data_IF_945616196148
#
_entry.id   IF_945616196148
#
_cell.length_a   1.000
_cell.length_b   1.000
_cell.length_c   1.000
_cell.angle_alpha   90.00
_cell.angle_beta   90.00
_cell.angle_gamma   90.00
#
_symmetry.space_group_name_H-M   'P 1'
#
loop_
_entity.id
_entity.type
_entity.pdbx_description
1 polymer ?
#
# COMPACT_ATOMS: atom_id res chain seq x y z
N UNK A 1 34.83 47.15 -16.55
CA UNK A 1 34.88 47.04 -15.07
C UNK A 1 35.20 45.62 -14.33
N UNK A 2 36.21 44.93 -13.96
CA UNK A 2 36.89 43.91 -13.51
C UNK A 2 35.96 43.23 -12.00
N UNK A 3 34.87 42.93 -12.06
CA UNK A 3 34.21 42.76 -10.52
C UNK A 3 35.48 41.29 -10.22
N UNK A 4 36.29 41.90 -8.92
CA UNK A 4 36.86 41.11 -8.00
C UNK A 4 35.69 40.29 -7.10
N UNK A 5 35.81 39.09 -7.52
CA UNK A 5 35.09 38.29 -6.15
C UNK A 5 35.73 37.79 -5.33
N UNK A 6 35.83 38.13 -3.85
CA UNK A 6 36.24 37.97 -2.46
C UNK A 6 36.08 36.59 -2.04
N UNK A 7 36.93 35.54 -2.66
CA UNK A 7 37.22 34.74 -2.13
C UNK A 7 37.50 34.40 -0.87
N UNK A 8 36.53 33.97 -0.46
CA UNK A 8 36.69 33.48 1.21
C UNK A 8 37.75 32.21 1.11
N UNK A 9 38.76 32.42 2.41
CA UNK A 9 40.07 32.23 2.39
C UNK A 9 39.47 30.71 3.03
N UNK A 10 40.41 29.72 2.82
CA UNK A 10 40.34 28.43 3.52
C UNK A 10 39.90 28.32 4.97
N UNK A 11 40.57 29.45 5.36
CA UNK A 11 40.86 29.45 7.09
C UNK A 11 39.48 30.02 7.23
N UNK A 12 38.87 30.47 6.76
CA UNK A 12 37.11 31.52 7.28
C UNK A 12 36.21 29.96 6.72
N UNK A 13 36.35 28.95 5.64
CA UNK A 13 35.48 28.04 5.68
C UNK A 13 35.69 27.05 6.90
N UNK A 14 36.72 26.69 7.41
CA UNK A 14 37.29 25.98 8.82
C UNK A 14 36.55 26.53 10.06
N UNK A 15 36.97 27.63 10.10
CA UNK A 15 36.04 28.57 11.36
C UNK A 15 34.70 28.21 11.41
N UNK A 16 34.29 28.83 10.34
CA UNK A 16 32.35 28.76 10.55
C UNK A 16 32.06 26.88 10.10
N UNK A 17 32.73 26.39 9.99
CA UNK A 17 32.10 24.72 9.85
C UNK A 17 32.59 24.22 11.51
N UNK A 18 33.37 24.98 12.05
CA UNK A 18 34.37 24.41 13.36
C UNK A 18 32.53 24.77 14.31
N UNK A 19 32.74 26.05 13.78
CA UNK A 19 31.22 27.45 15.11
C UNK A 19 30.02 26.50 14.53
N UNK A 20 29.83 25.99 13.26
CA UNK A 20 28.30 25.03 13.05
C UNK A 20 28.24 23.71 14.12
N UNK A 21 29.42 23.10 14.15
CA UNK A 21 29.70 21.73 15.16
C UNK A 21 29.53 22.33 15.85
N UNK A 22 29.69 23.39 16.84
CA UNK A 22 29.56 24.05 18.04
C UNK A 22 27.96 23.56 18.56
N UNK A 23 27.25 24.53 17.74
CA UNK A 23 26.21 24.71 18.04
C UNK A 23 25.01 23.86 18.07
N UNK A 24 25.18 22.74 17.05
CA UNK A 24 24.84 21.51 17.12
C UNK A 24 25.53 20.64 18.25
N UNK A 25 25.91 20.35 18.60
CA UNK A 25 26.70 19.58 20.02
C UNK A 25 25.30 20.60 21.06
N UNK A 26 25.73 21.84 20.99
CA UNK A 26 24.63 22.56 22.25
C UNK A 26 23.38 22.11 21.90
N UNK A 27 22.86 22.14 20.96
CA UNK A 27 21.31 21.81 20.63
C UNK A 27 21.09 20.38 21.07
N UNK A 28 21.81 19.25 20.80
CA UNK A 28 22.33 17.70 21.46
C UNK A 28 22.24 17.42 22.50
N UNK A 29 22.73 18.52 23.53
CA UNK A 29 22.71 18.39 25.04
C UNK A 29 21.29 19.26 25.70
N UNK A 30 20.31 19.50 24.53
CA UNK A 30 19.31 20.79 25.21
C UNK A 30 17.96 19.84 25.07
N UNK A 31 17.83 18.48 25.27
CA UNK A 31 16.76 17.91 25.64
C UNK A 31 16.42 17.44 27.11
N UNK A 32 15.62 18.49 27.58
CA UNK A 32 15.11 17.55 28.51
C UNK A 32 13.68 16.40 28.78
N UNK A 33 14.40 15.48 28.77
CA UNK A 33 13.98 13.84 29.36
C UNK A 33 13.49 14.64 31.21
N UNK A 34 12.44 15.15 30.82
CA UNK A 34 11.55 15.40 32.58
C UNK A 34 11.44 13.79 32.85
N UNK A 35 12.13 14.37 34.01
CA UNK A 35 11.90 12.95 34.89
C UNK A 35 10.28 12.62 35.15
N UNK A 36 9.23 13.74 34.72
CA UNK A 36 8.13 13.22 34.92
C UNK A 36 7.62 12.18 33.49
N UNK A 37 8.06 13.04 32.39
CA UNK A 37 8.09 12.25 30.81
C UNK A 37 8.37 10.72 31.37
N UNK A 38 9.27 10.45 32.25
CA UNK A 38 9.64 8.95 32.51
C UNK A 38 9.12 8.34 33.40
N UNK A 39 8.30 9.24 34.34
CA UNK A 39 6.84 8.80 35.08
C UNK A 39 6.03 8.39 34.86
N UNK A 40 5.79 9.29 33.75
CA UNK A 40 4.18 8.82 33.12
C UNK A 40 4.66 7.97 32.07
N UNK A 41 5.42 7.63 31.43
CA UNK A 41 5.85 6.31 30.91
C UNK A 41 5.84 4.78 31.48
N UNK A 42 6.55 4.81 32.58
CA UNK A 42 6.54 4.23 33.62
C UNK A 42 5.08 4.17 34.16
N UNK A 43 4.23 5.08 34.30
CA UNK A 43 2.45 4.75 34.90
C UNK A 43 1.90 3.86 33.62
N UNK A 44 1.81 4.33 32.29
CA UNK A 44 1.01 3.54 31.42
C UNK A 44 1.57 2.25 31.42
N UNK A 45 3.08 1.97 31.38
CA UNK A 45 3.20 0.70 30.91
C UNK A 45 2.73 -0.33 32.18
N UNK A 46 2.75 0.06 33.30
CA UNK A 46 1.84 -0.59 34.83
C UNK A 46 0.46 -1.17 34.26
N UNK A 47 0.07 -0.11 34.24
CA UNK A 47 -1.78 -0.04 33.65
C UNK A 47 -2.17 -1.22 33.06
N UNK A 48 -0.58 -1.68 31.36
CA UNK A 48 -0.80 -2.46 30.62
C UNK A 48 -0.39 -3.79 31.25
N UNK A 49 0.56 -4.11 31.97
CA UNK A 49 0.75 -5.12 32.84
C UNK A 49 -0.68 -5.79 33.74
N UNK A 50 -1.28 -4.64 34.70
CA UNK A 50 -2.14 -5.17 34.93
C UNK A 50 -3.78 -5.61 34.47
N UNK A 51 -3.48 -4.89 33.04
CA UNK A 51 -4.76 -5.22 31.77
C UNK A 51 -4.34 -6.71 31.59
N UNK A 52 -3.12 -6.99 31.02
CA UNK A 52 -2.29 -7.79 30.56
C UNK A 52 -3.20 -9.29 31.47
N UNK A 53 -2.86 -9.13 32.94
CA UNK A 53 -2.45 -10.21 33.69
C UNK A 53 -4.26 -10.33 33.91
N UNK A 54 -5.27 -9.74 33.58
CA UNK A 54 -6.57 -10.27 33.49
C UNK A 54 -6.99 -11.11 32.56
N UNK A 55 -6.36 -10.50 31.22
CA UNK A 55 -7.17 -10.72 29.91
C UNK A 55 -6.12 -12.38 30.01
N UNK A 56 -4.67 -12.33 30.41
CA UNK A 56 -4.26 -13.83 30.27
C UNK A 56 -3.27 -13.49 29.22
N UNK A 57 -3.18 -12.23 28.17
CA UNK A 57 -2.30 -11.97 27.49
C UNK A 57 -1.86 -10.74 27.10
N UNK A 58 -1.35 -10.49 26.57
CA UNK A 58 -0.61 -8.95 26.34
C UNK A 58 -1.85 -8.01 24.93
N UNK A 59 -1.94 -7.31 25.04
CA UNK A 59 -2.67 -6.94 23.78
C UNK A 59 -2.17 -6.05 23.18
N UNK A 60 -1.25 -5.12 23.52
CA UNK A 60 0.00 -4.53 23.09
C UNK A 60 1.53 -5.13 22.66
N UNK A 61 1.25 -6.37 22.95
CA UNK A 61 3.12 -7.45 22.99
C UNK A 61 2.74 -7.47 21.52
N UNK A 62 3.66 -6.88 20.22
CA UNK A 62 3.66 -7.05 19.12
C UNK A 62 4.36 -8.51 18.72
N UNK A 63 3.69 -9.72 18.72
CA UNK A 63 3.96 -10.97 17.98
C UNK A 63 4.38 -10.74 16.76
N UNK A 64 6.00 -10.85 16.68
CA UNK A 64 6.87 -11.04 15.67
C UNK A 64 6.73 -12.21 14.50
N UNK A 65 5.36 -12.21 14.05
CA UNK A 65 5.02 -13.00 13.07
C UNK A 65 6.37 -13.13 12.02
N UNK A 66 7.26 -13.84 12.26
CA UNK A 66 8.54 -13.62 10.89
C UNK A 66 7.18 -14.99 9.89
N UNK A 67 6.67 -14.35 8.66
CA UNK A 67 5.84 -14.70 7.79
C UNK A 67 5.77 -15.47 6.75
N UNK A 68 7.11 -16.87 7.91
CA UNK A 68 6.90 -18.68 7.14
C UNK A 68 6.30 -19.51 7.92
N UNK A 69 5.44 -18.81 9.13
CA UNK A 69 4.62 -19.77 10.19
C UNK A 69 3.31 -19.91 9.63
N UNK A 70 2.85 -19.06 8.42
CA UNK A 70 1.33 -19.06 8.22
C UNK A 70 1.07 -20.23 7.10
N UNK A 71 1.27 -21.55 7.73
CA UNK A 71 0.52 -23.08 7.27
C UNK A 71 0.21 -23.70 8.18
N UNK A 72 -1.05 -24.14 8.07
CA UNK A 72 -1.87 -25.03 9.20
C UNK A 72 -2.70 -23.80 9.91
N UNK A 73 -4.18 -22.85 9.41
CA UNK A 73 -5.45 -22.98 10.12
C UNK A 73 -6.12 -23.38 9.48
N UNK A 74 -6.46 -24.74 8.81
CA UNK A 74 -7.41 -25.22 8.36
C UNK A 74 -8.16 -26.59 9.09
N UNK A 75 -9.31 -26.36 9.93
CA UNK A 75 -9.99 -27.40 10.43
C UNK A 75 -9.18 -27.74 12.11
N UNK A 76 -11.08 -26.76 12.30
CA UNK A 76 -11.41 -27.69 13.94
C UNK A 76 -12.02 -26.43 14.69
N UNK A 77 -13.42 -26.97 13.80
CA UNK A 77 -14.75 -26.65 14.15
C UNK A 77 -15.83 -27.77 14.37
N UNK A 78 -15.43 -28.55 15.23
CA UNK A 78 -16.14 -29.88 15.11
C UNK A 78 -15.58 -30.65 16.50
N UNK A 79 -16.28 -30.43 17.61
CA UNK A 79 -16.87 -31.10 18.80
C UNK A 79 -17.50 -30.73 19.46
N UNK A 80 -18.48 -30.11 19.43
CA UNK A 80 -19.95 -30.04 20.49
C UNK A 80 -20.50 -31.46 20.78
N UNK A 81 -19.95 -32.12 22.07
CA UNK A 81 -20.65 -33.38 22.51
C UNK A 81 -22.06 -32.95 22.81
N UNK A 82 -23.05 -33.67 21.96
CA UNK A 82 -24.66 -34.01 22.67
C UNK A 82 -24.31 -35.77 22.62
N UNK A 83 -24.03 -36.24 23.74
CA UNK A 83 -24.76 -37.83 24.07
C UNK A 83 -26.00 -37.76 24.24
N UNK A 84 -27.35 -38.13 23.82
CA UNK A 84 -28.28 -38.68 23.74
C UNK A 84 -28.83 -40.23 22.82
N UNK A 85 -28.71 -41.47 23.07
CA UNK A 85 -28.91 -42.13 22.46
C UNK A 85 -30.48 -42.90 22.52
N UNK A 86 -31.17 -42.88 21.66
CA UNK A 86 -32.30 -44.35 21.82
C UNK A 86 -33.74 -44.18 21.09
N UNK A 87 -33.64 -44.52 20.03
CA UNK A 87 -34.63 -45.62 19.33
C UNK A 87 -36.14 -45.52 19.12
N UNK A 88 -36.92 -45.02 18.69
CA UNK A 88 -38.30 -45.72 18.08
C UNK A 88 -38.68 -45.83 16.90
N UNK A 89 -38.43 -46.40 15.66
CA UNK A 89 -39.46 -47.28 14.74
C UNK A 89 -40.68 -46.68 14.76
N UNK A 90 -40.70 -46.69 13.02
CA UNK A 90 -41.99 -47.15 12.29
C UNK A 90 -42.42 -46.84 11.23
N UNK A 91 -42.41 -47.47 10.04
CA UNK A 91 -43.37 -47.35 9.32
C UNK A 91 -43.64 -46.64 8.32
N UNK A 92 -43.34 -46.60 6.84
CA UNK A 92 -44.24 -46.25 5.48
C UNK A 92 -43.24 -45.88 4.42
N UNK A 93 -43.36 -47.25 2.94
CA UNK A 93 -43.70 -47.36 1.89
C UNK A 93 -42.69 -46.77 0.84
N UNK A 94 -43.00 -46.99 -0.64
CA UNK A 94 -42.04 -46.49 -1.15
C UNK A 94 -42.06 -46.26 -2.40
N UNK A 95 -40.44 -45.54 -2.87
CA UNK A 95 -40.89 -45.70 -4.88
C UNK A 95 -39.83 -45.01 -5.15
N UNK A 96 -39.36 -45.61 -6.29
CA UNK A 96 -38.22 -45.36 -7.53
C UNK A 96 -36.56 -44.58 -7.62
N UNK A 97 -35.98 -45.58 -7.91
CA UNK A 97 -34.77 -45.19 -8.43
C UNK A 97 -35.23 -44.85 -10.67
N UNK A 98 -34.64 -43.86 -10.43
CA UNK A 98 -33.56 -44.18 -11.65
C UNK A 98 -32.29 -43.91 -12.05
N UNK A 99 -31.13 -43.49 -12.83
CA UNK A 99 -29.80 -44.11 -13.00
C UNK A 99 -28.90 -43.06 -12.36
N UNK A 100 -27.74 -44.28 -13.00
CA UNK A 100 -26.15 -43.61 -12.90
C UNK A 100 -25.71 -42.34 -13.83
N UNK A 101 -25.31 -41.93 -13.06
CA UNK A 101 -24.34 -40.61 -13.66
C UNK A 101 -23.23 -40.84 -13.20
N UNK A 102 -21.72 -41.34 -14.29
CA UNK A 102 -20.60 -41.29 -14.08
C UNK A 102 -19.83 -40.33 -13.21
N UNK A 103 -18.70 -40.95 -12.37
CA UNK A 103 -17.98 -40.06 -11.58
C UNK A 103 -17.20 -39.53 -12.52
N UNK A 104 -17.11 -38.17 -12.32
CA UNK A 104 -16.18 -37.27 -13.27
C UNK A 104 -14.86 -37.26 -12.42
N UNK A 105 -13.67 -37.09 -12.91
CA UNK A 105 -12.26 -37.06 -12.69
C UNK A 105 -12.12 -36.09 -11.30
N UNK A 106 -10.92 -36.33 -11.27
CA UNK A 106 -9.99 -34.91 -10.44
C UNK A 106 -10.07 -33.71 -11.27
N UNK A 107 -10.56 -32.83 -10.47
CA UNK A 107 -10.30 -31.20 -11.10
C UNK A 107 -8.31 -31.02 -11.05
N UNK A 108 -8.02 -31.68 -12.34
CA UNK A 108 -6.45 -30.91 -12.82
C UNK A 108 -6.12 -29.56 -12.45
N UNK A 109 -5.02 -29.09 -12.60
CA UNK A 109 -4.44 -27.82 -11.78
C UNK A 109 -4.74 -26.42 -13.23
N UNK A 110 -5.78 -25.70 -12.81
CA UNK A 110 -5.70 -24.00 -13.67
C UNK A 110 -4.54 -23.79 -14.42
N UNK A 111 -4.55 -24.26 -15.93
CA UNK A 111 -3.61 -24.14 -17.06
C UNK A 111 -3.68 -22.75 -16.84
N UNK A 112 -2.22 -21.68 -17.25
CA UNK A 112 -2.66 -20.54 -17.68
C UNK A 112 -3.17 -19.72 -18.66
N UNK A 113 -4.44 -20.25 -19.01
CA UNK A 113 -5.33 -19.88 -20.61
C UNK A 113 -6.95 -19.21 -20.47
N UNK A 114 -7.14 -18.86 -19.21
CA UNK A 114 -8.41 -18.17 -18.97
C UNK A 114 -7.84 -16.47 -19.03
N UNK A 115 -7.16 -15.63 -19.42
CA UNK A 115 -7.18 -14.41 -19.59
C UNK A 115 -7.70 -14.17 -20.67
N UNK A 116 -9.49 -14.14 -20.14
CA UNK A 116 -10.20 -13.23 -21.43
C UNK A 116 -9.55 -12.07 -22.08
N UNK A 117 -9.90 -12.19 -23.64
CA UNK A 117 -8.60 -10.43 -24.20
C UNK A 117 -9.51 -9.63 -23.19
N UNK A 118 -8.61 -8.71 -22.64
CA UNK A 118 -8.57 -7.94 -22.03
C UNK A 118 -9.31 -6.39 -22.68
N UNK A 119 -10.07 -6.10 -22.52
CA UNK A 119 -10.75 -5.37 -23.72
C UNK A 119 -9.54 -3.95 -24.26
N UNK A 120 -10.07 -3.56 -24.83
CA UNK A 120 -8.49 -2.26 -25.45
C UNK A 120 -8.87 -0.90 -24.92
N UNK A 121 -7.60 -0.79 -24.87
CA UNK A 121 -6.65 0.10 -23.66
C UNK A 121 -7.54 1.50 -23.98
N UNK A 122 -7.51 2.64 -23.33
CA UNK A 122 -7.65 3.81 -23.75
C UNK A 122 -6.64 4.41 -24.21
N UNK A 123 -6.90 4.99 -25.38
CA UNK A 123 -5.83 5.62 -26.37
C UNK A 123 -5.12 6.69 -25.60
N UNK A 124 -5.57 7.82 -24.60
CA UNK A 124 -4.85 8.15 -24.02
C UNK A 124 -3.84 7.85 -22.98
N UNK A 125 -3.98 6.75 -22.33
CA UNK A 125 -3.29 5.96 -21.43
C UNK A 125 -2.38 5.60 -22.59
N UNK A 126 -2.67 4.85 -23.17
CA UNK A 126 -1.56 4.36 -24.80
C UNK A 126 -0.69 5.02 -24.44
N UNK A 127 -1.07 6.58 -25.11
CA UNK A 127 -0.24 7.52 -25.44
C UNK A 127 1.13 7.85 -24.28
N UNK A 128 -0.04 8.08 -23.14
CA UNK A 128 0.97 8.65 -21.59
C UNK A 128 1.86 7.22 -21.29
N UNK A 129 1.67 6.30 -21.57
CA UNK A 129 2.37 4.81 -20.94
C UNK A 129 3.59 4.82 -21.61
N UNK A 130 3.37 4.92 -23.11
CA UNK A 130 4.59 5.24 -24.40
C UNK A 130 5.41 6.66 -24.16
N UNK A 131 4.68 7.51 -23.49
CA UNK A 131 5.69 8.73 -23.11
C UNK A 131 6.63 8.44 -22.28
N UNK A 132 5.94 8.00 -20.89
CA UNK A 132 6.78 7.40 -19.74
C UNK A 132 7.88 6.36 -19.95
N UNK A 133 7.61 5.48 -21.15
CA UNK A 133 8.41 4.05 -21.36
C UNK A 133 9.89 4.90 -22.35
N UNK A 134 9.55 5.69 -23.05
CA UNK A 134 10.16 6.00 -24.74
C UNK A 134 10.93 7.28 -24.27
N UNK A 135 9.94 8.65 -23.70
CA UNK A 135 10.83 9.83 -23.83
C UNK A 135 11.67 10.00 -22.68
N UNK A 136 11.73 8.92 -21.37
CA UNK A 136 12.76 9.26 -20.07
C UNK A 136 14.03 8.66 -20.81
N UNK A 137 15.21 9.16 -20.92
CA UNK A 137 16.47 8.37 -21.36
C UNK A 137 16.67 7.64 -20.01
N UNK A 138 16.03 7.81 -18.67
CA UNK A 138 16.64 6.66 -17.73
C UNK A 138 15.68 5.77 -17.39
N UNK A 139 15.64 4.67 -17.85
CA UNK A 139 14.59 3.32 -17.83
C UNK A 139 14.66 2.71 -16.08
N UNK A 140 15.60 3.32 -15.71
CA UNK A 140 15.37 2.77 -14.00
C UNK A 140 14.13 3.71 -13.50
N UNK A 141 14.39 5.55 -13.32
CA UNK A 141 13.34 6.66 -13.15
C UNK A 141 12.12 5.74 -14.15
N UNK A 142 11.94 5.27 -15.38
CA UNK A 142 10.59 4.82 -15.15
C UNK A 142 10.04 3.80 -15.01
N UNK A 143 10.84 3.15 -15.12
CA UNK A 143 10.71 1.40 -14.16
C UNK A 143 9.94 2.07 -12.43
N UNK A 144 10.81 2.68 -11.99
CA UNK A 144 10.47 3.27 -10.75
C UNK A 144 9.49 3.90 -10.77
N UNK A 145 9.03 4.73 -11.93
CA UNK A 145 8.19 5.98 -11.70
C UNK A 145 6.64 4.39 -12.26
N UNK A 146 6.30 3.98 -12.92
CA UNK A 146 5.54 3.54 -12.85
C UNK A 146 5.02 2.20 -12.22
N UNK A 147 6.04 1.35 -10.97
CA UNK A 147 6.17 0.83 -10.08
C UNK A 147 5.11 2.13 -8.98
N UNK A 148 5.93 3.13 -8.84
CA UNK A 148 4.89 3.72 -7.36
C UNK A 148 3.55 3.96 -8.21
N UNK A 149 3.36 4.66 -9.83
CA UNK A 149 1.88 4.89 -10.18
C UNK A 149 0.75 3.61 -9.83
N UNK A 150 1.67 2.43 -10.20
CA UNK A 150 0.99 1.07 -10.32
C UNK A 150 0.36 1.04 -8.65
N UNK A 151 1.31 1.40 -7.65
CA UNK A 151 0.73 1.02 -6.48
C UNK A 151 -0.24 2.37 -5.59
N UNK A 152 0.18 3.23 -6.33
CA UNK A 152 -1.22 4.21 -6.17
C UNK A 152 -2.51 3.98 -6.30
N UNK A 153 -2.14 3.74 -7.91
CA UNK A 153 -3.69 3.64 -8.34
C UNK A 153 -4.36 2.11 -7.59
N UNK A 154 -3.74 0.68 -7.46
CA UNK A 154 -4.18 -0.04 -6.60
C UNK A 154 -4.62 0.06 -5.64
N UNK A 155 -3.96 1.25 -4.41
CA UNK A 155 -4.29 1.58 -3.67
C UNK A 155 -5.61 2.33 -3.38
N UNK A 156 -5.39 3.25 -4.55
CA UNK A 156 -6.30 4.58 -4.42
C UNK A 156 -8.04 3.45 -5.22
N UNK A 157 -7.97 2.68 -5.69
CA UNK A 157 -9.34 1.86 -6.24
C UNK A 157 -9.63 0.66 -5.26
N UNK A 158 -8.77 0.45 -4.94
CA UNK A 158 -8.62 -0.73 -3.62
C UNK A 158 -9.46 -0.49 -1.94
N UNK A 159 -8.18 -0.43 -1.46
CA UNK A 159 -8.17 0.43 -0.36
C UNK A 159 -8.86 1.57 -0.03
N UNK A 160 -8.79 2.53 -1.14
CA UNK A 160 -9.20 3.99 -1.42
C UNK A 160 -10.57 3.89 -1.28
N UNK A 161 -11.32 2.59 -1.88
CA UNK A 161 -13.04 2.47 -2.21
C UNK A 161 -13.59 1.57 -0.95
N UNK A 162 -13.09 0.90 0.16
CA UNK A 162 -13.00 0.00 1.13
C UNK A 162 -13.10 0.99 2.32
N UNK A 163 -14.25 0.64 3.49
CA UNK A 163 -13.89 1.06 4.46
C UNK A 163 -14.64 2.09 5.05
N UNK A 164 -15.10 2.80 5.90
CA UNK A 164 -14.95 4.40 6.25
C UNK A 164 -14.23 5.58 5.95
N UNK A 165 -14.85 6.41 5.53
CA UNK A 165 -14.40 7.39 4.67
C UNK A 165 -13.10 8.21 5.28
N UNK A 166 -13.05 8.05 6.84
CA UNK A 166 -11.76 8.31 7.44
C UNK A 166 -10.16 7.67 7.46
N UNK A 167 -10.43 6.45 7.24
CA UNK A 167 -9.55 5.74 6.71
C UNK A 167 -9.19 5.25 5.27
N UNK A 168 -10.28 5.51 4.05
CA UNK A 168 -9.71 5.53 3.11
C UNK A 168 -9.63 6.57 2.20
N UNK A 169 -9.88 7.76 2.54
CA UNK A 169 -9.89 8.95 1.76
C UNK A 169 -8.05 9.31 1.53
N UNK A 170 -7.70 8.31 2.68
CA UNK A 170 -6.44 8.88 2.66
C UNK A 170 -5.52 8.35 1.34
N UNK A 171 -6.23 7.14 1.01
CA UNK A 171 -5.78 6.23 -0.60
C UNK A 171 -5.89 6.46 -1.14
N UNK A 172 -6.48 7.76 -1.73
CA UNK A 172 -6.98 8.58 -3.09
C UNK A 172 -6.28 9.53 -3.14
N UNK A 173 -5.67 10.53 -1.94
CA UNK A 173 -5.09 11.34 -1.89
C UNK A 173 -3.54 11.34 -1.75
N UNK A 174 -2.93 11.94 -2.99
CA UNK A 174 -1.51 11.54 -3.39
C UNK A 174 -1.02 13.13 -3.20
N UNK A 175 -0.30 13.56 -2.41
CA UNK A 175 0.55 14.91 -2.21
C UNK A 175 1.93 15.34 -3.20
N UNK A 176 1.49 15.87 -4.35
CA UNK A 176 2.66 15.80 -5.33
C UNK A 176 4.25 16.81 -4.96
N UNK A 177 3.94 17.39 -3.89
CA UNK A 177 5.00 18.48 -2.99
C UNK A 177 6.24 17.40 -2.65
N UNK A 178 5.61 15.60 -2.07
CA UNK A 178 6.34 14.25 -1.55
C UNK A 178 7.45 14.74 -2.59
N UNK A 179 8.16 14.27 -2.07
CA UNK A 179 9.93 14.24 -2.99
C UNK A 179 9.81 13.08 -3.80
N UNK A 180 9.11 11.81 -3.18
CA UNK A 180 9.62 10.19 -4.29
C UNK A 180 8.16 10.38 -5.09
N UNK A 181 6.97 11.22 -4.58
CA UNK A 181 6.10 11.25 -5.56
C UNK A 181 6.23 12.06 -6.94
N UNK A 182 6.85 13.20 -6.44
CA UNK A 182 7.17 14.18 -7.06
C UNK A 182 8.46 13.82 -8.39
N UNK A 183 9.26 12.99 -7.74
CA UNK A 183 10.70 12.57 -9.26
C UNK A 183 9.89 11.01 -9.68
N UNK A 184 8.54 10.68 -9.29
CA UNK A 184 8.30 9.50 -9.96
C UNK A 184 6.70 9.81 -10.52
N UNK A 185 6.31 11.18 -10.66
CA UNK A 185 5.14 11.67 -11.30
C UNK A 185 4.98 12.67 -11.60
N UNK A 186 5.81 13.82 -10.87
CA UNK A 186 5.89 15.27 -11.53
C UNK A 186 7.21 15.48 -12.33
N UNK A 187 8.24 14.65 -12.49
CA UNK A 187 9.44 14.95 -12.52
C UNK A 187 9.53 14.49 -14.14
N UNK A 188 8.25 13.04 -14.38
CA UNK A 188 9.29 12.13 -15.53
C UNK A 188 7.58 12.24 -16.33
N UNK A 189 8.44 12.44 -17.80
CA UNK A 189 7.39 13.17 -18.95
C UNK A 189 6.16 12.08 -18.83
N UNK A 190 4.62 12.56 -19.04
CA UNK A 190 4.07 11.48 -19.34
C UNK A 190 3.26 10.95 -18.28
N UNK A 191 4.30 11.23 -16.89
CA UNK A 191 3.12 10.02 -16.02
C UNK A 191 2.36 11.05 -15.20
N UNK A 192 2.12 11.85 -15.32
CA UNK A 192 1.01 12.57 -14.88
C UNK A 192 0.04 12.63 -15.81
N UNK A 193 -0.19 12.50 -17.13
CA UNK A 193 -1.11 12.22 -18.33
C UNK A 193 -1.37 10.85 -18.07
N UNK A 194 -0.77 10.34 -17.75
CA UNK A 194 -1.02 8.95 -17.41
C UNK A 194 -2.13 8.18 -16.10
N UNK A 195 -1.56 9.21 -14.54
CA UNK A 195 -2.73 9.17 -13.67
C UNK A 195 -3.62 9.90 -13.62
N UNK A 196 -3.63 10.80 -14.97
CA UNK A 196 -5.03 11.44 -15.21
C UNK A 196 -6.43 10.53 -15.87
N UNK A 197 -5.46 10.16 -16.91
CA UNK A 197 -5.88 9.10 -17.75
C UNK A 197 -6.68 7.76 -17.23
N UNK A 198 -6.15 7.63 -15.63
CA UNK A 198 -6.67 6.28 -14.99
C UNK A 198 -8.08 7.10 -14.09
N UNK A 199 -8.25 8.11 -13.79
CA UNK A 199 -9.08 8.54 -13.63
C UNK A 199 -8.78 9.92 -12.03
N UNK A 200 -7.74 10.11 -11.97
CA UNK A 200 -6.78 10.94 -11.02
C UNK A 200 -7.34 12.10 -11.25
N UNK A 201 -7.38 13.04 -10.55
CA UNK A 201 -8.08 14.87 -10.76
C UNK A 201 -6.74 15.53 -9.67
N UNK A 202 -6.44 16.50 -10.35
CA UNK A 202 -5.69 17.93 -10.08
C UNK A 202 -6.39 18.42 -9.03
N UNK A 203 -6.47 18.53 -7.53
CA UNK A 203 -6.79 19.61 -6.80
C UNK A 203 -5.79 20.01 -6.08
N UNK A 204 -5.77 21.69 -6.12
CA UNK A 204 -5.32 22.76 -5.58
C UNK A 204 -5.94 22.92 -3.42
N UNK A 205 -5.22 22.68 -2.79
CA UNK A 205 -5.96 23.03 -1.54
C UNK A 205 -5.19 24.51 -0.83
N UNK A 206 -5.97 25.50 -0.67
CA UNK A 206 -5.83 26.81 -0.69
C UNK A 206 -5.32 27.31 0.88
N UNK A 207 -5.59 26.05 1.67
CA UNK A 207 -5.36 26.24 3.36
C UNK A 207 -3.60 26.08 3.32
N UNK A 208 -2.89 24.99 2.47
CA UNK A 208 -2.15 24.69 2.83
C UNK A 208 -1.04 24.89 1.54
N UNK A 209 -1.48 25.67 0.58
CA UNK A 209 -1.24 25.94 -0.83
C UNK A 209 -0.49 24.85 -1.91
N UNK A 210 -1.11 23.46 -1.75
CA UNK A 210 -0.08 22.52 -2.20
C UNK A 210 -1.17 22.03 -2.93
N UNK A 211 -0.30 21.05 -4.42
CA UNK A 211 -1.24 20.25 -5.33
C UNK A 211 -1.37 18.94 -4.66
N UNK A 212 -2.41 18.04 -5.36
CA UNK A 212 -2.60 16.57 -4.64
C UNK A 212 -3.28 16.41 -6.10
N UNK A 213 -2.89 14.56 -6.45
CA UNK A 213 -3.86 13.94 -6.84
C UNK A 213 -4.84 13.17 -6.14
N UNK A 214 -5.88 13.05 -6.99
CA UNK A 214 -7.27 12.84 -5.94
C UNK A 214 -8.15 11.84 -6.72
N UNK A 215 -8.19 10.68 -6.29
CA UNK A 215 -9.13 9.79 -6.86
C UNK A 215 -10.47 9.54 -6.30
N UNK A 216 -11.82 9.92 -6.84
CA UNK A 216 -13.14 9.64 -6.35
C UNK A 216 -13.18 8.61 -5.87
N UNK A 217 -14.21 9.30 -4.65
CA UNK A 217 -15.12 7.75 -4.05
C UNK A 217 -16.21 7.46 -4.65
N UNK A 218 -15.93 6.09 -4.70
CA UNK A 218 -16.94 5.48 -5.35
C UNK A 218 -16.94 4.95 -6.66
N UNK A 219 -15.39 5.76 -7.10
CA UNK A 219 -15.07 4.82 -8.17
C UNK A 219 -14.25 3.54 -8.35
N UNK A 220 -14.28 2.64 -9.58
CA UNK A 220 -13.64 1.68 -9.50
C UNK A 220 -12.49 1.97 -10.73
N UNK A 221 -12.65 3.28 -11.60
CA UNK A 221 -11.27 3.37 -12.46
C UNK A 221 -12.03 2.85 -13.34
N UNK A 222 -11.47 2.71 -14.75
CA UNK A 222 -12.41 2.30 -16.12
C UNK A 222 -12.26 0.65 -16.44
N UNK A 223 -12.90 0.20 -16.81
CA UNK A 223 -13.31 -1.05 -17.26
C UNK A 223 -11.84 -1.99 -17.48
N UNK A 224 -11.00 -0.84 -18.68
CA UNK A 224 -9.59 -1.59 -19.24
C UNK A 224 -8.50 -1.44 -17.86
N UNK A 225 -8.65 -0.69 -16.64
CA UNK A 225 -8.00 -0.18 -15.66
C UNK A 225 -7.13 -1.69 -15.25
N UNK A 226 -7.81 -2.85 -14.82
CA UNK A 226 -6.75 -4.19 -14.90
C UNK A 226 -5.93 -4.32 -16.04
N UNK A 227 -6.35 -4.18 -17.07
CA UNK A 227 -5.45 -4.62 -18.68
C UNK A 227 -4.56 -3.88 -18.37
N UNK A 228 -4.59 -2.14 -18.23
CA UNK A 228 -3.22 -1.26 -17.75
C UNK A 228 -2.40 -1.65 -16.60
N UNK A 229 -2.90 -2.27 -15.61
CA UNK A 229 -2.18 -2.50 -14.53
C UNK A 229 -1.12 -3.67 -15.30
N UNK A 230 -2.16 -4.57 -15.59
CA UNK A 230 -1.23 -5.87 -15.98
C UNK A 230 0.27 -5.27 -16.87
N UNK A 231 0.04 -4.27 -18.09
CA UNK A 231 1.07 -4.17 -18.56
C UNK A 231 1.94 -2.96 -18.12
N UNK A 232 1.82 -2.12 -17.34
CA UNK A 232 2.88 -1.11 -16.02
C UNK A 232 3.75 -2.50 -15.49
N UNK A 233 3.04 -3.78 -14.81
CA UNK A 233 4.03 -4.52 -14.01
C UNK A 233 4.78 -5.76 -14.76
N UNK A 234 4.30 -5.94 -16.30
CA UNK A 234 4.79 -6.64 -17.75
C UNK A 234 5.98 -5.60 -18.06
N UNK A 235 6.05 -4.70 -17.84
CA UNK A 235 7.08 -3.58 -18.09
C UNK A 235 8.47 -3.48 -17.36
N UNK A 236 8.00 -3.67 -15.85
CA UNK A 236 8.60 -3.36 -14.79
C UNK A 236 9.05 -4.60 -14.06
N UNK A 237 8.88 -5.74 -14.91
CA UNK A 237 9.45 -6.60 -14.32
C UNK A 237 10.76 -7.55 -15.90
N UNK A 238 10.49 -6.94 -16.80
CA UNK A 238 10.89 -7.23 -18.06
C UNK A 238 12.70 -6.21 -17.99
N UNK A 239 12.43 -5.22 -17.56
CA UNK A 239 13.30 -4.24 -16.94
C UNK A 239 14.20 -4.36 -15.84
#
# INVERSE_FOLDING_TARGET
GRGAGTLLSAADRRKMEEERQARLREEEATGPMSEEAARAIAAAKAGEAATAAKLGYNPYETNKMTSGQAKTATVAKAHGSVDAGRLVDDGGVPSQLPPLGTVAEPLEPLTQADKEPLGPLDPRFDEAFVSVTFNNTDNAAAVQSLSVMRKLIVNATTKGQSGPEEKSGKFRRVRLSNPKIKSAIADIDGALELMLSVGFVLSDNDEDGETYLVFPPGDSGPEWLPSALERMEEYVNEK
#
